data_IF_503344274426
#
_entry.id   IF_503344274426
#
_cell.length_a   1.000
_cell.length_b   1.000
_cell.length_c   1.000
_cell.angle_alpha   90.00
_cell.angle_beta   90.00
_cell.angle_gamma   90.00
#
_symmetry.space_group_name_H-M   'P 1'
#
loop_
_entity.id
_entity.type
_entity.pdbx_description
1 polymer ?
#
# COMPACT_ATOMS: atom_id res chain seq x y z
N UNK A 1 -25.61 -8.13 -26.24
CA UNK A 1 -25.02 -8.23 -25.09
C UNK A 1 -23.66 -9.00 -25.19
N UNK A 2 -22.81 -8.43 -24.74
CA UNK A 2 -21.74 -9.40 -24.37
C UNK A 2 -21.95 -10.44 -23.11
N UNK A 3 -22.00 -11.66 -23.42
CA UNK A 3 -21.88 -12.49 -22.17
C UNK A 3 -20.61 -12.71 -21.66
N UNK A 4 -20.34 -12.75 -20.42
CA UNK A 4 -19.00 -13.01 -19.99
C UNK A 4 -19.11 -14.59 -19.41
N UNK A 5 -18.73 -15.62 -19.79
CA UNK A 5 -18.99 -16.86 -19.23
C UNK A 5 -17.30 -17.09 -19.02
N UNK A 6 -17.34 -17.46 -17.71
CA UNK A 6 -16.10 -17.77 -17.20
C UNK A 6 -15.97 -19.25 -16.71
N UNK A 7 -15.42 -20.52 -17.69
CA UNK A 7 -15.31 -21.72 -17.29
C UNK A 7 -14.27 -22.16 -16.54
N UNK A 8 -14.12 -22.70 -15.34
CA UNK A 8 -13.09 -22.43 -14.33
C UNK A 8 -13.40 -23.82 -14.13
N UNK A 9 -12.05 -24.60 -13.92
CA UNK A 9 -11.93 -25.79 -12.51
C UNK A 9 -12.26 -25.22 -10.62
N UNK A 10 -13.24 -25.82 -10.23
CA UNK A 10 -13.44 -25.39 -9.26
C UNK A 10 -12.10 -25.60 -8.06
N UNK A 11 -10.97 -26.72 -8.28
CA UNK A 11 -9.88 -26.48 -7.32
C UNK A 11 -9.02 -25.21 -7.82
N UNK A 12 -9.33 -24.29 -8.98
CA UNK A 12 -8.79 -23.33 -8.89
C UNK A 12 -9.06 -22.29 -8.09
N UNK A 13 -10.77 -22.50 -7.72
CA UNK A 13 -10.96 -21.35 -7.22
C UNK A 13 -10.92 -21.80 -5.69
N UNK A 14 -11.00 -22.79 -5.11
CA UNK A 14 -10.53 -23.79 -4.25
C UNK A 14 -9.06 -22.92 -3.63
N UNK A 15 -7.98 -23.31 -4.23
CA UNK A 15 -6.70 -22.39 -4.32
C UNK A 15 -6.29 -21.53 -4.19
N UNK A 16 -7.22 -20.56 -4.96
CA UNK A 16 -7.09 -18.65 -4.48
C UNK A 16 -7.54 -18.44 -3.04
N UNK A 17 -8.81 -19.41 -2.54
CA UNK A 17 -9.31 -19.08 -1.28
C UNK A 17 -8.42 -19.56 -0.10
N UNK A 18 -8.09 -20.70 -0.51
CA UNK A 18 -6.91 -21.43 0.45
C UNK A 18 -6.30 -20.55 0.70
N UNK A 19 -5.36 -19.97 -0.21
CA UNK A 19 -4.42 -19.27 -0.30
C UNK A 19 -4.42 -17.35 0.76
N UNK A 20 -5.80 -17.31 0.58
CA UNK A 20 -6.17 -15.88 1.21
C UNK A 20 -6.10 -16.56 3.11
N UNK A 21 -6.69 -18.09 3.02
CA UNK A 21 -6.67 -18.03 4.71
C UNK A 21 -5.66 -18.54 5.10
N UNK A 22 -4.25 -19.18 4.39
CA UNK A 22 -3.00 -19.89 4.50
C UNK A 22 -2.42 -18.03 5.28
N UNK A 23 -2.63 -16.89 4.05
CA UNK A 23 -2.48 -15.50 4.26
C UNK A 23 -2.40 -15.46 5.77
N UNK A 24 -3.59 -15.20 6.18
CA UNK A 24 -4.35 -14.95 7.64
C UNK A 24 -3.65 -15.77 8.43
N UNK A 25 -3.30 -17.39 8.57
CA UNK A 25 -3.22 -17.79 9.36
C UNK A 25 -1.50 -17.58 9.92
N UNK A 26 -1.39 -17.79 9.02
CA UNK A 26 0.40 -17.26 8.55
C UNK A 26 0.66 -15.81 9.84
N UNK A 27 0.12 -14.94 9.30
CA UNK A 27 0.39 -13.76 9.93
C UNK A 27 0.02 -13.62 10.98
N UNK A 28 -1.20 -14.43 11.65
CA UNK A 28 -2.02 -14.91 12.98
C UNK A 28 -0.65 -15.74 14.00
N UNK A 29 -0.32 -16.86 13.46
CA UNK A 29 1.24 -17.29 13.95
C UNK A 29 2.22 -16.50 14.36
N UNK A 30 2.85 -15.71 12.98
CA UNK A 30 3.78 -14.67 13.43
C UNK A 30 3.39 -13.39 14.06
N UNK A 31 2.57 -13.14 14.27
CA UNK A 31 2.10 -12.57 15.25
C UNK A 31 2.96 -12.08 16.72
N UNK A 32 2.32 -13.23 17.52
CA UNK A 32 2.91 -13.36 18.57
C UNK A 32 4.47 -13.21 18.66
N UNK A 33 4.80 -13.49 17.86
CA UNK A 33 6.57 -13.59 18.25
C UNK A 33 7.18 -12.28 17.52
N UNK A 34 6.84 -11.56 16.45
CA UNK A 34 7.39 -10.19 16.00
C UNK A 34 6.67 -9.08 17.53
N UNK A 35 5.57 -9.61 18.07
CA UNK A 35 5.18 -8.64 19.24
C UNK A 35 6.03 -8.87 20.37
N UNK A 36 6.01 -10.21 20.67
CA UNK A 36 7.29 -10.56 22.23
C UNK A 36 8.47 -9.55 21.70
N UNK A 37 9.07 -9.64 20.45
CA UNK A 37 10.29 -9.14 20.00
C UNK A 37 10.44 -7.90 20.25
N UNK A 38 8.98 -7.24 19.37
CA UNK A 38 8.86 -5.36 19.26
C UNK A 38 8.99 -5.08 20.78
N UNK A 39 7.97 -5.67 21.70
CA UNK A 39 7.75 -5.23 23.11
C UNK A 39 9.47 -5.31 24.09
N UNK A 40 9.94 -6.49 23.37
CA UNK A 40 11.17 -6.71 24.67
C UNK A 40 12.61 -5.74 24.21
N UNK A 41 12.59 -5.93 22.81
CA UNK A 41 13.44 -4.74 21.83
C UNK A 41 12.88 -2.78 22.04
N UNK A 42 12.51 -2.84 22.17
CA UNK A 42 11.50 -1.36 23.06
C UNK A 42 11.52 -0.76 21.43
N UNK A 43 10.71 -1.30 20.61
CA UNK A 43 10.95 -0.61 19.35
C UNK A 43 10.30 0.11 19.10
N UNK A 44 10.10 1.95 19.45
CA UNK A 44 8.60 2.74 19.82
C UNK A 44 8.98 4.13 18.63
N UNK A 45 8.83 4.44 17.82
CA UNK A 45 8.72 5.47 16.92
C UNK A 45 9.09 6.77 17.77
N UNK A 46 10.19 7.37 17.53
CA UNK A 46 10.38 8.98 18.64
C UNK A 46 9.70 9.66 17.88
N UNK A 47 8.71 10.67 18.55
CA UNK A 47 8.03 11.86 17.56
C UNK A 47 8.77 12.75 17.22
N UNK A 48 8.35 12.90 16.04
CA UNK A 48 8.39 14.19 14.96
C UNK A 48 8.59 15.39 15.63
N UNK A 49 9.62 15.94 15.80
CA UNK A 49 9.47 17.46 15.75
C UNK A 49 9.66 18.59 15.04
N UNK A 50 10.11 18.57 13.84
CA UNK A 50 9.61 19.54 12.79
C UNK A 50 8.51 18.91 11.24
N UNK A 51 8.26 19.53 10.49
CA UNK A 51 7.71 19.42 9.56
C UNK A 51 8.11 19.32 7.97
N UNK A 52 8.04 18.33 7.28
CA UNK A 52 8.40 18.35 5.88
C UNK A 52 9.04 19.85 5.35
N UNK A 53 8.46 20.67 5.46
CA UNK A 53 9.12 22.37 5.14
C UNK A 53 9.79 22.73 6.68
N UNK A 54 10.21 21.66 7.62
CA UNK A 54 11.17 22.13 8.73
C UNK A 54 10.54 23.12 9.81
N UNK A 55 9.02 23.50 9.74
CA UNK A 55 8.63 24.22 11.18
C UNK A 55 8.29 23.52 12.18
N UNK A 56 7.90 23.63 13.16
CA UNK A 56 7.60 23.05 14.50
C UNK A 56 6.07 22.43 14.37
N UNK A 57 5.97 20.62 14.40
CA UNK A 57 4.68 20.20 14.08
C UNK A 57 4.01 20.12 14.75
N UNK A 58 3.24 21.22 15.27
CA UNK A 58 2.69 21.17 16.83
C UNK A 58 1.38 20.77 16.81
N UNK A 59 0.78 20.85 15.63
CA UNK A 59 -0.76 20.15 15.71
C UNK A 59 -0.36 18.83 15.95
N UNK A 60 0.58 18.59 14.51
CA UNK A 60 0.34 16.54 14.91
C UNK A 60 1.08 16.35 16.45
N UNK A 61 1.98 16.97 16.88
CA UNK A 61 2.22 16.63 18.41
C UNK A 61 1.37 16.43 18.59
N UNK A 62 0.09 17.34 18.96
CA UNK A 62 -1.23 17.48 20.02
C UNK A 62 -1.85 16.65 19.73
N UNK A 63 -2.20 15.74 18.07
CA UNK A 63 -3.33 14.79 17.82
C UNK A 63 -2.47 13.90 18.00
N UNK A 64 -1.02 13.47 18.41
CA UNK A 64 -0.57 11.98 18.56
C UNK A 64 -0.22 12.15 19.83
N UNK A 65 0.00 13.13 20.89
CA UNK A 65 0.54 13.18 21.87
C UNK A 65 -0.17 11.63 22.95
N UNK A 66 -1.19 11.45 23.02
CA UNK A 66 -1.80 9.79 23.38
C UNK A 66 -1.06 8.48 22.92
N UNK A 67 -0.68 8.67 21.92
CA UNK A 67 -0.41 7.30 21.22
C UNK A 67 1.10 7.20 21.97
N UNK A 68 1.90 8.43 21.80
CA UNK A 68 3.53 8.74 21.91
C UNK A 68 3.87 8.30 23.24
N UNK A 69 2.87 8.23 24.33
CA UNK A 69 2.63 7.46 25.74
C UNK A 69 2.51 6.22 26.21
N UNK A 70 1.71 5.30 24.50
CA UNK A 70 1.37 4.53 25.15
C UNK A 70 2.27 3.26 24.63
N UNK A 71 3.67 3.64 24.19
CA UNK A 71 4.78 2.91 23.82
C UNK A 71 4.64 1.61 22.96
N UNK A 72 3.97 2.27 21.56
CA UNK A 72 3.28 1.12 20.31
C UNK A 72 4.27 1.27 19.41
N UNK A 73 5.09 -0.52 19.31
CA UNK A 73 5.57 -0.85 18.37
C UNK A 73 5.75 -0.29 16.97
N UNK A 74 6.77 -0.08 16.23
CA UNK A 74 6.25 -0.15 14.57
C UNK A 74 7.13 -1.17 14.26
N UNK A 75 7.08 -0.95 12.50
CA UNK A 75 7.79 -2.32 11.31
C UNK A 75 6.83 -3.21 11.81
N UNK A 76 5.43 -3.44 11.97
CA UNK A 76 4.60 -4.70 12.43
C UNK A 76 4.56 -5.23 10.44
N UNK A 77 5.00 -4.63 9.55
CA UNK A 77 4.51 -4.66 8.19
C UNK A 77 5.68 -5.93 7.85
N UNK A 78 6.51 -6.67 8.97
CA UNK A 78 7.40 -7.77 8.58
C UNK A 78 6.59 -9.22 8.48
N UNK A 79 5.23 -8.92 9.47
CA UNK A 79 4.85 -9.71 9.58
C UNK A 79 3.49 -10.31 8.17
N UNK A 80 3.36 -9.15 7.66
CA UNK A 80 2.48 -9.57 6.40
C UNK A 80 2.79 -9.77 4.94
N UNK A 81 4.48 -9.12 5.12
CA UNK A 81 5.56 -9.53 4.05
C UNK A 81 5.71 -10.74 4.59
N UNK A 82 6.03 -11.10 5.53
CA UNK A 82 6.71 -12.73 5.59
C UNK A 82 5.89 -13.60 5.65
N UNK A 83 4.37 -13.51 5.93
CA UNK A 83 3.22 -14.24 5.40
C UNK A 83 3.25 -14.47 4.05
N UNK A 84 3.05 -13.20 3.13
CA UNK A 84 2.75 -13.22 1.36
C UNK A 84 3.92 -14.17 1.21
N UNK A 85 5.65 -13.83 1.61
CA UNK A 85 6.77 -14.36 1.01
C UNK A 85 5.92 -16.05 1.02
N UNK A 86 6.09 -16.35 2.55
CA UNK A 86 6.51 -17.44 2.84
C UNK A 86 4.98 -18.46 1.82
N UNK A 87 4.16 -17.87 1.87
CA UNK A 87 2.68 -18.61 1.17
C UNK A 87 2.89 -18.56 -0.13
N UNK A 88 3.14 -17.59 -0.86
CA UNK A 88 3.71 -17.94 -2.37
C UNK A 88 4.70 -18.50 -2.44
N UNK A 89 5.98 -18.36 -1.93
CA UNK A 89 7.01 -19.40 -2.01
C UNK A 89 6.43 -20.41 -1.92
N UNK A 90 5.54 -21.42 -1.16
CA UNK A 90 4.79 -22.29 -1.12
C UNK A 90 4.11 -22.92 -2.40
N UNK A 91 3.32 -22.26 -3.07
CA UNK A 91 2.39 -22.76 -3.39
C UNK A 91 2.29 -21.68 -4.38
N UNK A 92 2.44 -20.55 -4.93
CA UNK A 92 1.82 -19.63 -5.81
C UNK A 92 2.78 -18.94 -6.60
N UNK A 93 4.53 -19.81 -6.70
CA UNK A 93 5.50 -19.16 -7.44
C UNK A 93 5.29 -19.12 -9.14
N UNK A 94 5.05 -18.16 -9.35
CA UNK A 94 4.78 -18.17 -10.73
C UNK A 94 5.94 -17.03 -11.47
N UNK A 95 6.54 -17.13 -12.35
CA UNK A 95 7.43 -16.68 -13.34
C UNK A 95 6.65 -15.06 -13.94
N UNK A 96 5.66 -15.73 -14.60
CA UNK A 96 4.94 -14.57 -15.13
C UNK A 96 4.14 -13.95 -14.46
N UNK A 97 4.34 -14.68 -13.03
CA UNK A 97 2.59 -13.42 -12.46
C UNK A 97 3.03 -13.09 -11.16
N UNK A 98 3.28 -14.46 -10.38
CA UNK A 98 3.92 -13.86 -9.03
C UNK A 98 5.34 -12.97 -8.43
N UNK A 99 6.34 -13.25 -9.30
CA UNK A 99 8.22 -12.96 -8.62
C UNK A 99 8.02 -11.60 -8.78
N UNK A 100 7.26 -11.14 -9.84
CA UNK A 100 7.22 -9.38 -9.85
C UNK A 100 6.81 -8.65 -8.50
N UNK A 101 5.44 -9.02 -8.41
CA UNK A 101 5.00 -8.25 -7.24
C UNK A 101 5.92 -8.62 -6.17
N UNK A 102 5.78 -9.85 -5.54
CA UNK A 102 6.50 -10.78 -4.52
C UNK A 102 7.65 -9.81 -4.62
N UNK A 103 8.52 -9.99 -5.54
CA UNK A 103 10.08 -9.13 -5.24
C UNK A 103 10.38 -7.53 -4.47
N UNK A 104 9.10 -7.14 -5.50
CA UNK A 104 8.59 -5.37 -5.54
C UNK A 104 8.39 -5.05 -4.11
N UNK A 105 7.38 -6.16 -3.50
CA UNK A 105 6.97 -6.09 -2.33
C UNK A 105 8.27 -6.58 -1.03
N UNK A 106 9.07 -7.45 -1.15
CA UNK A 106 10.15 -7.06 -0.26
C UNK A 106 11.18 -6.23 -0.10
N UNK A 107 11.46 -6.11 -1.85
CA UNK A 107 12.30 -4.75 -1.68
C UNK A 107 12.21 -3.33 -1.53
N UNK A 108 11.13 -3.25 -1.29
CA UNK A 108 10.34 -2.14 -1.09
C UNK A 108 10.24 -2.12 0.60
N UNK A 109 10.03 -3.38 1.27
CA UNK A 109 9.91 -3.68 2.80
C UNK A 109 11.11 -3.54 3.12
N UNK A 110 12.45 -3.80 2.53
CA UNK A 110 13.45 -3.94 3.34
C UNK A 110 13.83 -2.52 3.13
N UNK A 111 13.73 -1.42 2.20
CA UNK A 111 14.20 -0.32 1.80
C UNK A 111 13.69 0.52 3.47
N UNK A 112 12.03 -0.23 3.64
CA UNK A 112 11.26 0.31 4.94
C UNK A 112 11.93 0.46 5.91
N UNK A 113 12.12 -1.23 6.52
CA UNK A 113 12.49 -1.92 7.19
C UNK A 113 14.25 -0.90 7.82
N UNK A 114 15.21 -0.63 7.06
CA UNK A 114 16.19 0.36 7.31
C UNK A 114 15.49 1.70 7.75
N UNK A 115 14.70 2.28 7.09
CA UNK A 115 14.29 3.56 7.67
C UNK A 115 13.53 3.28 9.18
N UNK A 116 12.88 2.50 9.29
CA UNK A 116 12.18 2.27 10.71
C UNK A 116 13.63 1.85 11.53
N UNK A 117 14.12 1.00 11.60
CA UNK A 117 15.36 0.70 12.58
C UNK A 117 16.15 2.40 12.58
N UNK A 118 16.87 2.66 11.19
CA UNK A 118 17.08 4.45 11.73
C UNK A 118 16.60 5.15 12.62
N UNK A 119 14.88 5.24 12.40
CA UNK A 119 14.27 6.16 13.26
C UNK A 119 14.08 5.73 15.02
N UNK A 120 14.30 4.55 14.90
CA UNK A 120 14.20 3.68 16.47
C UNK A 120 15.82 3.97 16.97
N UNK A 121 16.69 3.75 16.45
CA UNK A 121 18.16 4.19 16.81
C UNK A 121 18.34 5.34 17.14
N UNK A 122 18.15 6.43 16.01
CA UNK A 122 17.74 7.94 16.35
C UNK A 122 19.65 8.16 16.56
N UNK A 123 20.48 8.67 14.32
CA UNK A 123 21.48 9.17 14.85
C UNK A 123 21.67 10.59 15.09
N UNK A 124 21.73 10.84 16.11
CA UNK A 124 22.06 12.42 16.95
C UNK A 124 22.13 13.64 16.37
N UNK A 125 21.46 13.65 15.05
CA UNK A 125 21.35 14.89 14.26
C UNK A 125 19.97 15.33 13.97
N UNK A 126 18.35 14.99 14.96
CA UNK A 126 17.55 15.31 15.15
C UNK A 126 16.86 15.11 13.50
N UNK A 127 17.51 14.65 12.52
CA UNK A 127 16.89 14.05 11.52
C UNK A 127 16.31 12.36 11.84
N UNK A 128 14.80 12.18 11.91
CA UNK A 128 14.46 10.83 12.21
C UNK A 128 13.87 10.24 10.82
N UNK A 129 14.57 8.72 10.58
CA UNK A 129 14.69 8.01 9.47
C UNK A 129 16.25 7.91 8.55
N UNK A 130 15.77 7.74 6.99
CA UNK A 130 16.64 8.27 5.95
C UNK A 130 16.66 9.36 5.53
N UNK A 131 17.64 9.92 4.75
CA UNK A 131 17.08 11.60 4.13
C UNK A 131 16.04 11.02 2.86
N UNK A 132 15.40 12.13 2.77
CA UNK A 132 13.98 11.55 2.22
C UNK A 132 14.63 11.04 0.25
N UNK A 133 15.65 12.03 0.10
CA UNK A 133 16.13 12.26 -1.11
C UNK A 133 16.91 10.24 -1.42
N UNK A 134 17.65 10.04 -0.87
CA UNK A 134 18.11 8.46 -0.71
C UNK A 134 16.91 7.69 -0.25
N UNK A 135 15.96 7.43 0.26
CA UNK A 135 14.63 6.51 0.12
C UNK A 135 14.10 7.09 -0.93
N UNK A 136 13.35 8.23 -1.59
CA UNK A 136 13.04 7.70 -3.34
C UNK A 136 13.99 7.73 -4.11
N UNK A 137 15.34 7.95 -3.90
CA UNK A 137 16.28 6.89 -5.09
C UNK A 137 16.39 5.44 -5.08
N UNK A 138 15.85 4.95 -3.77
CA UNK A 138 16.12 3.40 -3.77
C UNK A 138 14.95 2.95 -3.97
N UNK A 139 13.94 3.70 -3.87
CA UNK A 139 12.24 3.11 -4.47
C UNK A 139 12.40 3.05 -5.68
N UNK A 140 12.85 4.42 -6.38
CA UNK A 140 12.98 4.33 -7.83
C UNK A 140 13.60 3.23 -8.37
N UNK A 141 15.23 3.16 -7.44
CA UNK A 141 15.68 2.09 -8.15
C UNK A 141 15.04 0.11 -7.96
N UNK A 142 14.03 0.31 -6.93
CA UNK A 142 13.52 -0.73 -7.30
C UNK A 142 12.49 -0.80 -8.54
N UNK A 143 11.99 0.06 -8.36
CA UNK A 143 10.90 0.00 -9.58
C UNK A 143 11.24 0.30 -11.27
N UNK A 144 12.43 0.64 -11.05
CA UNK A 144 13.06 0.91 -12.68
C UNK A 144 13.87 -0.87 -12.60
N UNK A 145 13.87 -0.99 -11.47
CA UNK A 145 14.46 -3.01 -11.79
C UNK A 145 13.16 -3.77 -12.74
N UNK A 146 11.68 -3.55 -11.10
CA UNK A 146 10.85 -3.98 -11.63
C UNK A 146 10.58 -3.42 -13.10
N UNK A 147 10.27 -2.34 -13.80
CA UNK A 147 10.15 -1.82 -15.01
C UNK A 147 10.69 -2.53 -16.47
N UNK A 148 12.15 -2.58 -16.38
CA UNK A 148 12.76 -3.27 -16.85
C UNK A 148 11.91 -4.68 -16.97
N UNK A 149 12.69 -5.38 -15.76
CA UNK A 149 11.74 -6.80 -16.09
C UNK A 149 10.37 -6.81 -16.57
N UNK A 150 9.19 -5.63 -16.32
CA UNK A 150 8.21 -5.76 -17.08
C UNK A 150 8.07 -5.59 -18.56
N UNK A 151 9.07 -4.70 -18.93
CA UNK A 151 9.56 -4.50 -20.57
C UNK A 151 9.99 -6.00 -21.15
N UNK A 152 11.03 -6.13 -20.55
CA UNK A 152 12.27 -7.14 -21.09
C UNK A 152 12.09 -8.42 -20.84
N UNK A 153 11.14 -8.96 -19.62
CA UNK A 153 10.97 -10.32 -19.77
C UNK A 153 9.61 -10.19 -19.94
N UNK A 154 8.60 -10.02 -19.28
CA UNK A 154 7.49 -10.15 -19.52
C UNK A 154 6.45 -9.64 -21.18
N UNK A 155 7.64 -9.21 -21.48
CA UNK A 155 7.32 -8.49 -22.84
C UNK A 155 6.07 -7.42 -23.13
N UNK A 156 6.04 -7.02 -21.73
CA UNK A 156 4.26 -5.74 -21.91
C UNK A 156 4.84 -4.66 -22.49
N UNK A 157 4.41 -3.81 -23.56
CA UNK A 157 5.00 -2.94 -24.13
C UNK A 157 3.18 -1.78 -24.19
N UNK A 158 2.09 -2.67 -24.10
CA UNK A 158 0.70 -1.97 -23.77
C UNK A 158 0.68 -1.55 -22.82
N UNK A 159 -0.67 -0.28 -22.74
CA UNK A 159 -1.50 0.05 -21.94
C UNK A 159 -3.04 -0.38 -21.92
N UNK A 160 -3.89 -0.56 -21.04
CA UNK A 160 -5.25 -0.77 -21.70
C UNK A 160 -6.00 0.46 -21.54
N UNK A 161 -6.86 1.06 -22.08
CA UNK A 161 -7.30 2.09 -21.45
C UNK A 161 -8.64 1.73 -22.24
N UNK A 162 -9.51 1.86 -21.07
CA UNK A 162 -11.39 1.81 -20.66
C UNK A 162 -11.85 2.00 -21.84
N UNK A 163 -12.53 1.83 -22.36
CA UNK A 163 -13.59 1.98 -23.17
C UNK A 163 -12.79 2.20 -24.25
N UNK A 164 -11.53 2.28 -24.86
CA UNK A 164 -10.81 2.79 -26.20
C UNK A 164 -9.88 1.89 -26.36
N UNK A 165 -9.40 0.91 -25.55
CA UNK A 165 -8.66 -0.37 -25.84
C UNK A 165 -7.25 -0.22 -25.61
N UNK A 166 -6.43 -1.26 -26.47
CA UNK A 166 -5.32 -1.15 -26.19
C UNK A 166 -4.57 -0.34 -26.91
N UNK A 167 -3.33 0.65 -25.97
CA UNK A 167 -2.26 1.60 -26.66
C UNK A 167 -1.02 0.85 -26.51
N UNK A 168 -0.31 0.84 -27.53
CA UNK A 168 1.02 0.34 -27.74
C UNK A 168 1.98 1.38 -26.99
N UNK A 169 2.73 1.22 -26.10
CA UNK A 169 3.90 2.62 -25.74
C UNK A 169 4.99 2.40 -25.56
N UNK A 170 5.20 1.44 -25.91
CA UNK A 170 6.68 0.77 -26.08
C UNK A 170 7.44 0.67 -24.99
N UNK A 171 8.86 1.33 -25.15
CA UNK A 171 10.08 1.15 -24.00
C UNK A 171 9.16 2.46 -23.24
N UNK A 172 8.12 3.29 -23.24
CA UNK A 172 7.63 4.55 -22.18
C UNK A 172 7.10 3.47 -20.95
N UNK A 173 6.53 2.27 -21.15
CA UNK A 173 5.92 1.46 -20.18
C UNK A 173 6.85 1.33 -19.24
N UNK A 174 8.13 1.40 -18.90
CA UNK A 174 9.00 1.51 -18.33
C UNK A 174 9.15 2.79 -17.24
N UNK A 175 9.32 4.17 -17.75
CA UNK A 175 9.14 5.11 -16.99
C UNK A 175 7.55 5.20 -16.53
N UNK A 176 6.76 4.52 -17.08
CA UNK A 176 5.06 4.59 -16.34
C UNK A 176 5.06 4.18 -15.28
N UNK A 177 5.57 2.56 -15.56
CA UNK A 177 6.09 1.36 -14.42
C UNK A 177 6.45 2.37 -13.29
N UNK A 178 7.73 2.78 -13.23
CA UNK A 178 8.53 4.01 -12.43
C UNK A 178 7.37 4.73 -11.77
N UNK A 179 6.79 6.21 -12.29
CA UNK A 179 5.95 6.59 -11.66
C UNK A 179 4.70 6.04 -11.10
N UNK A 180 4.02 4.48 -11.45
CA UNK A 180 2.77 4.26 -10.64
C UNK A 180 3.39 3.61 -9.44
N UNK A 181 4.18 2.50 -9.20
CA UNK A 181 4.80 1.93 -8.60
C UNK A 181 5.29 3.17 -7.25
N UNK A 182 6.13 4.16 -7.90
CA UNK A 182 6.50 5.09 -6.70
C UNK A 182 5.38 5.75 -6.20
N UNK A 183 4.44 6.51 -6.90
CA UNK A 183 3.52 7.40 -6.61
C UNK A 183 2.93 6.31 -5.80
N UNK A 184 1.93 5.24 -5.91
CA UNK A 184 1.44 3.73 -5.02
C UNK A 184 2.26 3.81 -3.81
N UNK A 185 3.13 3.49 -3.68
CA UNK A 185 4.16 3.19 -2.46
C UNK A 185 4.35 4.64 -1.80
N UNK A 186 4.39 6.18 -2.32
CA UNK A 186 3.99 6.99 -1.20
C UNK A 186 2.79 7.32 -0.57
N UNK A 187 1.60 7.11 -1.55
CA UNK A 187 0.16 7.38 -1.37
C UNK A 187 -0.31 6.20 -0.20
N UNK A 188 0.03 5.08 -0.29
CA UNK A 188 0.20 4.16 0.54
C UNK A 188 0.70 4.59 2.09
N UNK A 189 2.39 5.07 1.79
CA UNK A 189 2.74 5.59 3.34
C UNK A 189 2.29 6.94 3.93
N UNK A 190 1.62 7.98 2.82
CA UNK A 190 0.71 9.05 3.44
C UNK A 190 -0.41 8.93 3.92
N UNK A 191 -0.91 7.55 3.54
CA UNK A 191 -2.31 7.24 4.59
C UNK A 191 -2.18 6.39 5.46
N UNK A 192 -0.97 5.91 5.76
CA UNK A 192 -0.47 4.91 7.04
C UNK A 192 -0.59 6.50 8.24
N UNK A 193 -1.59 6.95 8.79
CA UNK A 193 -1.61 8.03 9.63
C UNK A 193 -2.27 7.73 11.25
N UNK A 194 -3.72 7.23 10.41
CA UNK A 194 -4.63 6.42 11.45
C UNK A 194 -4.31 5.11 12.05
N UNK A 195 -5.05 4.82 13.21
CA UNK A 195 -4.98 3.40 13.01
C UNK A 195 -6.35 2.47 12.52
N UNK A 196 -5.82 1.17 11.77
CA UNK A 196 -6.53 0.75 10.84
C UNK A 196 -7.09 1.01 9.58
N UNK A 197 -6.40 2.21 9.40
CA UNK A 197 -6.63 2.95 7.97
C UNK A 197 -6.02 2.61 7.11
N UNK A 198 -4.82 2.74 6.62
CA UNK A 198 -3.98 1.94 5.74
C UNK A 198 -4.29 0.70 5.38
N UNK A 199 -4.41 -0.15 6.36
CA UNK A 199 -4.37 -1.65 6.27
C UNK A 199 -5.81 -2.41 5.89
N UNK A 200 -7.08 -1.74 6.02
CA UNK A 200 -8.10 -2.15 5.54
C UNK A 200 -8.34 -1.32 4.41
N UNK A 201 -7.89 0.15 4.17
CA UNK A 201 -7.99 0.71 2.53
C UNK A 201 -7.16 -0.64 1.51
N UNK A 202 -6.18 -1.12 1.88
CA UNK A 202 -5.28 -1.94 1.10
C UNK A 202 -5.72 -3.30 0.80
N UNK A 203 -6.28 -4.49 1.96
CA UNK A 203 -7.15 -5.06 1.79
C UNK A 203 -8.23 -5.04 1.04
N UNK A 204 -9.06 -3.62 0.82
CA UNK A 204 -9.94 -3.75 0.13
C UNK A 204 -9.06 -3.47 -1.73
N UNK A 205 -8.44 -2.87 -1.58
CA UNK A 205 -7.88 -2.84 -2.70
C UNK A 205 -7.39 -3.76 -3.36
N UNK A 206 -6.61 -4.55 -2.68
CA UNK A 206 -6.20 -5.76 -3.41
C UNK A 206 -7.35 -7.21 -3.48
N UNK A 207 -8.43 -6.93 -2.61
CA UNK A 207 -9.07 -7.93 -2.79
C UNK A 207 -10.15 -7.12 -4.33
N UNK A 208 -10.37 -6.40 -4.49
CA UNK A 208 -10.41 -5.95 -5.86
C UNK A 208 -9.96 -6.52 -7.09
N UNK A 209 -8.44 -6.54 -6.55
CA UNK A 209 -7.57 -6.94 -7.70
C UNK A 209 -7.44 -8.33 -7.92
N UNK A 210 -7.62 -9.20 -6.48
CA UNK A 210 -7.76 -10.48 -6.54
C UNK A 210 -9.19 -10.82 -7.77
N UNK A 211 -10.37 -10.09 -7.70
CA UNK A 211 -11.60 -10.43 -8.33
C UNK A 211 -11.46 -9.62 -9.77
N UNK A 212 -10.57 -8.73 -9.78
CA UNK A 212 -10.29 -8.58 -11.75
C UNK A 212 -9.18 -9.46 -11.69
N UNK A 213 -7.79 -10.00 -11.75
CA UNK A 213 -7.10 -10.73 -11.92
C UNK A 213 -7.61 -12.27 -12.04
N UNK A 214 -8.61 -12.76 -11.38
CA UNK A 214 -9.80 -13.91 -11.69
C UNK A 214 -10.57 -13.79 -12.82
N UNK A 215 -11.06 -12.89 -13.33
CA UNK A 215 -11.65 -12.78 -14.30
C UNK A 215 -10.84 -12.17 -15.54
N UNK A 216 -9.47 -12.07 -15.56
CA UNK A 216 -8.93 -12.04 -16.65
C UNK A 216 -8.01 -13.57 -17.12
N UNK A 217 -8.26 -14.29 -15.74
CA UNK A 217 -7.59 -15.93 -15.90
C UNK A 217 -5.90 -15.69 -15.43
N UNK A 218 -5.62 -14.83 -14.36
CA UNK A 218 -4.49 -14.50 -13.94
C UNK A 218 -4.64 -15.13 -12.10
N UNK A 219 -4.83 -16.39 -12.34
CA UNK A 219 -4.71 -16.93 -10.93
C UNK A 219 -4.34 -16.81 -10.24
N UNK A 220 -2.15 -16.77 -10.58
CA UNK A 220 -1.45 -16.67 -9.61
C UNK A 220 -1.60 -15.11 -9.09
N UNK A 221 -2.01 -14.54 -9.96
CA UNK A 221 -2.07 -12.66 -9.05
C UNK A 221 -3.08 -12.82 -8.25
N UNK A 222 -4.00 -13.64 -8.65
CA UNK A 222 -5.90 -13.58 -7.67
C UNK A 222 -5.21 -14.31 -6.38
N UNK A 223 -4.64 -15.03 -6.75
CA UNK A 223 -4.17 -16.26 -5.03
C UNK A 223 -2.93 -14.69 -4.42
N UNK A 224 -2.06 -13.96 -5.21
CA UNK A 224 -1.42 -13.35 -4.52
C UNK A 224 -1.99 -12.25 -3.59
N UNK A 225 -3.32 -11.51 -4.76
CA UNK A 225 -3.51 -10.48 -3.90
C UNK A 225 -4.48 -11.60 -2.64
N UNK A 226 -5.22 -12.46 -2.72
CA UNK A 226 -5.83 -12.85 -1.50
C UNK A 226 -4.99 -13.56 -0.21
N UNK A 227 -3.60 -13.39 -0.73
CA UNK A 227 -2.86 -13.96 0.28
C UNK A 227 -2.51 -12.63 1.33
N UNK A 228 -2.36 -11.82 0.45
CA UNK A 228 -2.20 -10.57 0.87
C UNK A 228 -3.38 -10.00 1.78
N UNK A 229 -4.36 -9.91 1.04
CA UNK A 229 -6.20 -9.63 2.04
C UNK A 229 -5.91 -10.39 3.18
N UNK A 230 -5.75 -11.67 3.42
CA UNK A 230 -5.53 -12.30 4.17
C UNK A 230 -4.70 -12.18 5.46
N UNK A 231 -3.66 -11.66 5.10
CA UNK A 231 -2.56 -11.07 6.00
C UNK A 231 -2.55 -10.14 6.67
N UNK A 232 -3.88 -8.89 5.64
CA UNK A 232 -4.33 -7.92 6.10
C UNK A 232 -5.35 -7.87 7.04
N UNK A 233 -5.80 -9.08 6.83
CA UNK A 233 -7.00 -8.93 7.66
C UNK A 233 -6.39 -9.58 9.02
N UNK A 234 -5.64 -9.98 9.38
CA UNK A 234 -4.44 -10.60 10.37
C UNK A 234 -3.96 -9.62 11.24
N UNK A 235 -3.56 -8.79 10.29
CA UNK A 235 -2.69 -7.27 11.03
C UNK A 235 -3.58 -6.08 11.43
N UNK A 236 -4.28 -6.10 10.61
CA UNK A 236 -5.88 -5.24 10.78
C UNK A 236 -6.55 -5.56 11.87
N UNK A 237 -6.76 -6.50 12.41
CA UNK A 237 -7.21 -7.40 13.92
C UNK A 237 -6.27 -6.37 14.80
N UNK A 238 -5.39 -6.72 15.07
CA UNK A 238 -4.80 -5.99 15.82
C UNK A 238 -4.58 -4.32 15.94
N UNK A 239 -4.59 -4.00 14.74
CA UNK A 239 -4.19 -2.37 14.61
C UNK A 239 -5.53 -1.11 14.45
N UNK A 240 -6.69 -1.96 14.32
CA UNK A 240 -8.07 -1.59 14.57
C UNK A 240 -7.65 -0.67 16.48
N UNK A 241 -8.53 0.58 15.91
CA UNK A 241 -8.11 1.37 17.00
C UNK A 241 -8.75 0.95 18.06
N UNK A 242 -7.72 0.99 20.09
CA UNK A 242 -6.51 1.15 20.08
C UNK A 242 -5.71 0.29 19.22
N UNK A 243 -4.90 1.05 18.57
CA UNK A 243 -3.62 -0.02 17.54
C UNK A 243 -2.17 -0.69 18.66
N UNK A 244 -2.35 -1.72 18.69
CA UNK A 244 -1.57 -2.26 19.35
C UNK A 244 0.22 -2.66 18.61
N UNK A 245 0.55 -2.28 17.73
CA UNK A 245 1.47 -1.56 16.73
C UNK A 245 1.18 -1.22 15.12
N UNK A 246 2.24 -0.51 14.81
CA UNK A 246 1.93 0.02 13.39
C UNK A 246 2.74 -0.87 12.07
N UNK A 247 2.68 -0.51 11.25
CA UNK A 247 2.93 -1.38 9.82
C UNK A 247 4.68 -0.99 10.05
N UNK A 248 4.49 0.32 10.15
CA UNK A 248 5.71 1.31 9.61
C UNK A 248 6.27 1.65 8.17
N UNK A 249 7.08 2.23 7.59
CA UNK A 249 7.64 2.64 6.21
C UNK A 249 7.55 1.16 5.93
N UNK A 250 8.03 -0.13 6.40
CA UNK A 250 8.44 -1.37 5.95
C UNK A 250 7.19 -1.98 5.37
N UNK A 251 5.87 -1.51 5.90
CA UNK A 251 4.98 -2.11 5.24
C UNK A 251 4.24 -1.44 4.34
N UNK A 252 4.28 0.45 4.36
CA UNK A 252 3.15 1.14 3.74
C UNK A 252 3.80 0.51 2.72
N UNK A 253 5.37 0.97 2.30
CA UNK A 253 5.81 0.87 0.83
C UNK A 253 5.96 -0.57 0.17
N UNK A 254 5.50 -1.39 0.89
CA UNK A 254 5.74 -2.91 0.67
C UNK A 254 4.29 -3.45 -0.39
N UNK A 255 3.56 -2.68 1.06
CA UNK A 255 1.92 -2.69 -0.05
C UNK A 255 1.88 -1.60 -1.30
N UNK A 256 1.87 -0.99 -0.81
CA UNK A 256 1.96 0.30 -2.20
C UNK A 256 2.53 0.19 -3.50
N UNK A 257 3.87 -0.73 -3.72
CA UNK A 257 4.63 -1.08 -4.38
C UNK A 257 4.12 -2.54 -5.08
N UNK A 258 3.63 -3.66 -3.97
CA UNK A 258 3.19 -4.36 -4.79
C UNK A 258 1.67 -4.05 -5.53
N UNK A 259 0.95 -3.21 -4.90
CA UNK A 259 -0.17 -2.70 -5.74
C UNK A 259 -0.39 -2.05 -6.50
N UNK A 260 0.78 -1.30 -7.06
CA UNK A 260 1.16 -0.34 -8.09
C UNK A 260 1.20 -1.78 -8.97
N UNK A 261 2.27 -2.68 -8.83
CA UNK A 261 2.88 -3.42 -10.07
C UNK A 261 1.50 -4.34 -10.33
N UNK A 262 0.92 -4.94 -9.68
CA UNK A 262 -0.49 -6.17 -9.56
C UNK A 262 -1.15 -5.18 -10.98
N UNK A 263 -1.80 -3.63 -10.46
CA UNK A 263 -2.73 -2.97 -11.25
C UNK A 263 -1.69 -2.86 -12.79
N UNK A 264 -0.63 -3.02 -12.68
CA UNK A 264 0.28 -3.01 -14.22
C UNK A 264 -0.08 -4.52 -14.78
N UNK A 265 0.53 -5.13 -14.34
CA UNK A 265 -0.02 -6.68 -14.75
C UNK A 265 -1.38 -7.06 -15.12
N UNK A 266 -2.05 -6.86 -14.22
CA UNK A 266 -3.67 -7.01 -14.29
C UNK A 266 -4.30 -5.97 -15.85
N UNK A 267 -2.92 -4.94 -16.28
CA UNK A 267 -3.37 -3.98 -17.36
C UNK A 267 -4.62 -3.36 -17.06
N UNK A 268 -4.30 -2.29 -15.30
CA UNK A 268 -5.74 -1.65 -15.03
C UNK A 268 -5.17 -0.56 -14.18
N UNK A 269 -3.88 -0.17 -15.14
CA UNK A 269 -3.28 0.66 -14.54
C UNK A 269 -4.24 2.37 -14.61
N UNK A 270 -4.89 2.68 -15.10
CA UNK A 270 -5.96 3.26 -15.48
C UNK A 270 -7.32 3.84 -14.34
N UNK A 271 -7.15 1.99 -13.58
CA UNK A 271 -8.46 2.21 -12.89
C UNK A 271 -8.07 2.38 -11.01
N UNK A 272 -6.58 2.30 -11.22
CA UNK A 272 -6.22 1.78 -9.79
C UNK A 272 -6.27 3.43 -9.03
N UNK A 273 -5.98 4.60 -9.91
CA UNK A 273 -6.56 5.77 -9.01
C UNK A 273 -8.08 5.47 -8.80
N UNK A 274 -8.51 4.88 -9.20
CA UNK A 274 -10.59 4.79 -8.97
C UNK A 274 -10.47 3.91 -7.80
N UNK A 275 -9.68 2.48 -7.92
CA UNK A 275 -9.79 1.44 -6.64
C UNK A 275 -9.42 1.87 -5.50
N UNK A 276 -8.08 2.86 -5.74
CA UNK A 276 -7.45 3.57 -4.22
C UNK A 276 -7.81 5.03 -4.44
N UNK A 277 -8.80 5.57 -4.48
CA UNK A 277 -9.34 6.54 -4.51
C UNK A 277 -8.82 7.12 -3.24
N UNK A 278 -8.84 6.64 -1.96
CA UNK A 278 -8.52 7.43 -0.76
C UNK A 278 -7.41 7.36 -1.03
N UNK A 279 -6.33 6.92 -1.11
CA UNK A 279 -4.95 6.49 -1.32
C UNK A 279 -4.40 8.08 -1.87
N UNK A 280 -5.33 8.18 -3.19
CA UNK A 280 -5.14 9.52 -4.39
C UNK A 280 -5.39 10.38 -3.10
N UNK A 281 -6.74 10.49 -3.15
CA UNK A 281 -7.13 11.90 -1.63
C UNK A 281 -5.88 12.13 -1.10
N UNK A 282 -5.90 11.47 -0.54
CA UNK A 282 -4.40 11.34 0.62
C UNK A 282 -2.84 11.90 0.58
N UNK A 283 -2.28 11.34 -0.80
CA UNK A 283 -1.41 12.35 -1.14
C UNK A 283 -1.70 13.22 -1.94
N UNK A 284 -2.65 13.73 -2.89
CA UNK A 284 -3.18 14.35 -3.37
C UNK A 284 -3.33 15.59 -2.48
N UNK A 285 -4.47 15.36 -1.58
CA UNK A 285 -3.95 16.62 -0.62
C UNK A 285 -2.97 16.93 0.15
N UNK A 286 -1.85 15.97 0.09
CA UNK A 286 -0.54 16.46 0.76
C UNK A 286 0.31 17.58 -0.14
N UNK A 287 0.44 16.56 -1.16
CA UNK A 287 0.81 17.37 -2.61
C UNK A 287 0.19 18.98 -2.80
N UNK A 288 -1.55 19.18 -3.06
CA UNK A 288 -2.10 20.40 -3.02
C UNK A 288 -1.59 21.41 -1.68
N UNK A 289 -1.56 20.71 -0.54
CA UNK A 289 -1.70 21.63 0.50
C UNK A 289 0.36 22.29 0.53
N UNK A 290 1.41 20.97 -0.03
CA UNK A 290 2.64 21.95 -0.41
C UNK A 290 2.71 23.05 -1.58
N UNK A 291 2.08 22.72 -2.33
CA UNK A 291 1.87 23.33 -3.63
C UNK A 291 1.66 24.91 -3.12
N UNK A 292 0.27 24.97 -2.55
CA UNK A 292 0.13 26.50 -2.26
C UNK A 292 0.64 27.29 -1.08
N UNK A 293 1.40 26.54 0.04
CA UNK A 293 2.16 27.05 0.29
C UNK A 293 3.20 27.24 0.18
N UNK A 294 3.99 26.67 -1.30
CA UNK A 294 4.97 27.87 -2.38
C UNK A 294 4.71 28.48 -3.02
N UNK A 295 3.57 28.51 -3.72
CA UNK A 295 2.95 28.99 -4.77
C UNK A 295 2.17 30.57 -3.95
N UNK A 296 1.34 30.57 -2.74
CA UNK A 296 0.68 31.14 -2.37
C UNK A 296 0.62 31.78 -0.89
N UNK A 297 2.72 32.30 -1.21
CA UNK A 297 3.17 33.09 0.19
C UNK A 297 2.28 32.22 0.93
N UNK A 298 2.75 31.05 1.70
CA UNK A 298 2.36 30.37 2.98
C UNK A 298 1.12 29.65 3.39
N UNK A 299 0.78 30.52 2.46
CA UNK A 299 -1.31 30.31 2.62
C UNK A 299 -1.81 28.28 2.68
N UNK A 300 -1.87 28.08 3.59
CA UNK A 300 -2.50 26.77 3.25
C UNK A 300 -4.46 26.50 2.79
N UNK A 301 -4.08 25.20 2.27
CA UNK A 301 -6.14 24.81 1.68
C UNK A 301 -6.60 24.00 2.86
N UNK A 302 -6.20 23.22 3.62
CA UNK A 302 -6.20 22.69 4.75
C UNK A 302 -5.83 23.02 5.85
N UNK A 303 -6.13 22.70 7.15
CA UNK A 303 -5.41 22.92 8.26
C UNK A 303 -4.56 21.96 8.81
N UNK A 304 -4.48 20.95 8.37
CA UNK A 304 -2.90 20.24 8.32
C UNK A 304 -3.52 19.20 7.04
N UNK A 305 -2.56 18.64 6.42
CA UNK A 305 -2.48 17.81 5.67
C UNK A 305 -1.47 16.44 5.78
N UNK A 306 -1.80 15.24 5.78
CA UNK A 306 -3.07 14.72 4.50
C UNK A 306 -4.30 14.90 5.42
N UNK A 307 -5.24 14.74 4.00
CA UNK A 307 -6.65 14.94 4.63
C UNK A 307 -7.51 14.39 5.71
N UNK A 308 -6.99 12.87 6.15
CA UNK A 308 -7.60 12.60 7.43
C UNK A 308 -7.17 13.61 8.42
N UNK A 309 -5.88 14.01 8.72
CA UNK A 309 -5.52 14.66 9.93
C UNK A 309 -6.62 16.33 9.37
N UNK A 310 -6.53 16.92 8.60
CA UNK A 310 -7.83 17.48 8.82
C UNK A 310 -8.96 17.27 9.27
N UNK A 311 -9.65 16.17 9.13
CA UNK A 311 -11.22 15.61 9.84
C UNK A 311 -10.95 15.83 11.19
N UNK A 312 -9.02 14.87 11.69
CA UNK A 312 -9.53 15.32 12.84
C UNK A 312 -9.38 16.78 13.49
N UNK A 313 -8.49 17.53 12.79
CA UNK A 313 -8.25 18.91 13.28
C UNK A 313 -9.71 19.73 13.51
N UNK A 314 -10.90 19.36 12.54
CA UNK A 314 -11.97 20.08 12.52
C UNK A 314 -12.90 19.44 13.43
N UNK A 315 -12.58 18.29 14.60
CA UNK A 315 -13.00 17.88 15.65
C UNK A 315 -13.50 16.35 15.39
N UNK A 316 -13.49 15.67 13.91
CA UNK A 316 -13.70 13.93 13.80
C UNK A 316 -12.72 13.17 15.52
N UNK A 317 -13.34 12.67 15.65
CA UNK A 317 -12.77 11.14 15.94
C UNK A 317 -12.20 10.12 15.07
N UNK A 318 -10.43 10.27 15.64
CA UNK A 318 -10.14 9.02 15.00
C UNK A 318 -11.09 7.49 14.31
N UNK A 319 -11.34 6.86 15.16
CA UNK A 319 -12.21 5.90 14.39
C UNK A 319 -13.21 6.36 13.69
N UNK A 320 -14.07 7.74 13.41
CA UNK A 320 -14.95 7.85 12.37
C UNK A 320 -14.14 8.40 11.36
N UNK A 321 -13.21 8.85 11.38
CA UNK A 321 -12.53 9.11 9.96
C UNK A 321 -11.98 7.62 9.26
N UNK A 322 -11.71 6.71 9.50
CA UNK A 322 -11.04 5.43 9.33
C UNK A 322 -12.03 4.92 8.95
N UNK A 323 -13.09 4.58 9.83
CA UNK A 323 -14.73 4.15 8.96
C UNK A 323 -14.94 4.18 8.29
N UNK A 324 -15.18 6.23 7.82
CA UNK A 324 -15.72 6.34 6.66
C UNK A 324 -14.98 6.20 5.83
N UNK A 325 -13.64 6.80 5.80
CA UNK A 325 -12.52 6.29 4.62
C UNK A 325 -12.14 4.97 4.19
N UNK A 326 -13.05 3.59 5.24
CA UNK A 326 -12.79 2.65 4.75
C UNK A 326 -14.26 2.37 3.83
N UNK A 327 -14.89 2.74 4.17
CA UNK A 327 -16.65 2.38 3.29
C UNK A 327 -16.32 3.41 1.94
N UNK A 328 -15.79 4.39 2.20
CA UNK A 328 -15.10 5.23 0.84
C UNK A 328 -14.91 4.27 -0.19
N UNK A 329 -13.16 3.61 0.59
CA UNK A 329 -12.54 3.11 -0.41
C UNK A 329 -13.06 1.55 -0.66
N UNK A 330 -14.25 1.43 0.00
CA UNK A 330 -14.92 -0.08 -0.55
C UNK A 330 -16.04 0.47 -1.85
N UNK A 331 -16.56 1.60 -1.81
CA UNK A 331 -17.43 1.92 -3.01
C UNK A 331 -16.35 2.19 -3.98
N UNK A 332 -15.52 2.91 -3.86
CA UNK A 332 -14.25 3.12 -5.20
C UNK A 332 -14.12 1.86 -5.50
N UNK A 333 -13.25 0.98 -5.03
CA UNK A 333 -13.02 -0.50 -5.01
C UNK A 333 -14.02 -0.70 -6.19
N UNK A 334 -15.48 -1.36 -5.48
CA UNK A 334 -16.60 -1.63 -5.99
C UNK A 334 -17.09 -1.07 -7.53
N UNK A 335 -16.97 0.33 -7.86
CA UNK A 335 -16.68 0.85 -9.18
C UNK A 335 -15.74 0.43 -9.95
N UNK A 336 -14.86 0.75 -9.38
CA UNK A 336 -13.26 -0.26 -10.09
C UNK A 336 -13.81 -0.93 -10.80
N UNK A 337 -14.01 -2.17 -10.30
CA UNK A 337 -14.63 -3.28 -10.98
C UNK A 337 -15.84 -3.21 -11.87
N UNK A 338 -16.40 -2.46 -11.59
CA UNK A 338 -17.72 -2.16 -12.74
C UNK A 338 -17.04 -1.85 -13.83
N UNK A 339 -15.88 -0.99 -13.20
CA UNK A 339 -15.49 0.10 -14.80
C UNK A 339 -14.40 -0.70 -15.35
N UNK A 340 -13.93 -2.02 -14.82
CA UNK A 340 -13.08 -3.17 -15.27
C UNK A 340 -14.16 -3.90 -16.30
N UNK A 341 -15.55 -4.30 -15.74
CA UNK A 341 -16.23 -4.99 -16.53
C UNK A 341 -17.22 -4.93 -17.90
N UNK A 342 -17.17 -2.74 -17.60
CA UNK A 342 -17.42 -2.71 -18.66
C UNK A 342 -16.67 -2.00 -19.69
N UNK A 343 -15.67 -1.65 -19.27
CA UNK A 343 -14.85 -1.28 -20.77
C UNK A 343 -13.50 -1.50 -20.23
N UNK A 344 -13.34 -2.85 -18.94
CA UNK A 344 -12.06 -3.71 -19.51
C UNK A 344 -11.33 -4.53 -20.99
N UNK A 345 -10.05 -4.95 -20.80
CA UNK A 345 -9.65 -5.58 -21.69
C UNK A 345 -10.88 -7.41 -22.00
N UNK A 346 -12.49 -7.52 -21.63
CA UNK A 346 -12.75 -8.08 -21.81
C UNK A 346 -12.84 -9.32 -22.97
#
# INVERSE_FOLDING_TARGET
MHNLQIVIETSTVEQILTFGFLGFLTAMALTPLYTTAAYAGGWWKKPRTKTITGEAAKVYQKLHAAKHIRNIPTMAGIIFILATVLVTIAGNLSRSETWLPLVAMAGAGTIGLFDDILNIRGFGNGIAGMRAKVKSALLIGVASIGGWWFFAKLEVEAINIPFYGSLDIGWLIIPLFILVVYATANAVNITDGLDGLAGGLAASAFGAYAVIAFIEEKYGIAGFCMTVTGALLSYTWFNIHPARFFMGDVGSFALGTALGVVALLTDTVLLLPVIGFVFVMEAGSSLLQVLSKRLRGGKKIFEIAPIHHHFEAVGWPETKVTMRFWVIGQVAAFIGIILFILGGPL
#
